data_IF_682665879491
#
_entry.id   IF_682665879491
#
_cell.length_a   1.000
_cell.length_b   1.000
_cell.length_c   1.000
_cell.angle_alpha   90.00
_cell.angle_beta   90.00
_cell.angle_gamma   90.00
#
_symmetry.space_group_name_H-M   'P 1'
#
loop_
_entity.id
_entity.type
_entity.pdbx_description
1 polymer ?
#
# COMPACT_ATOMS: atom_id res chain seq x y z
N UNK A 1 26.18 20.27 8.30
CA UNK A 1 26.01 19.32 6.89
C UNK A 1 24.87 18.60 6.27
N UNK A 2 24.31 17.51 6.94
CA UNK A 2 23.40 16.79 6.95
C UNK A 2 21.73 17.33 6.84
N UNK A 3 21.74 18.79 7.53
CA UNK A 3 20.30 19.58 7.67
C UNK A 3 20.44 20.12 6.14
N UNK A 4 21.62 20.55 5.57
CA UNK A 4 21.38 21.60 4.44
C UNK A 4 21.18 20.62 3.52
N UNK A 5 21.80 18.95 3.16
CA UNK A 5 21.14 18.33 2.27
C UNK A 5 19.91 17.98 2.26
N UNK A 6 19.23 18.11 3.82
CA UNK A 6 17.65 17.91 3.81
C UNK A 6 16.86 18.42 3.18
N UNK A 7 17.38 19.72 3.23
CA UNK A 7 16.99 20.81 3.15
C UNK A 7 16.50 20.96 1.77
N UNK A 8 17.59 21.02 0.65
CA UNK A 8 17.99 20.80 -0.56
C UNK A 8 16.96 19.73 -1.09
N UNK A 9 17.12 18.72 -0.07
CA UNK A 9 16.30 17.39 -1.07
C UNK A 9 14.46 17.70 -0.67
N UNK A 10 13.99 18.37 0.34
CA UNK A 10 13.17 19.46 0.13
C UNK A 10 12.65 19.84 -0.66
N UNK A 11 13.25 20.12 -1.37
CA UNK A 11 12.81 21.68 -2.49
C UNK A 11 13.06 21.23 -3.89
N UNK A 12 13.85 19.70 -3.62
CA UNK A 12 14.30 19.07 -5.13
C UNK A 12 12.93 18.47 -6.18
N UNK A 13 12.97 18.38 -7.43
CA UNK A 13 11.94 17.64 -8.12
C UNK A 13 11.31 16.04 -7.73
N UNK A 14 10.63 15.20 -7.60
CA UNK A 14 10.07 14.30 -7.52
C UNK A 14 11.25 12.91 -8.43
N UNK A 15 11.49 13.47 -9.18
CA UNK A 15 12.21 12.37 -10.12
C UNK A 15 14.10 12.15 -10.02
N UNK A 16 14.37 13.51 -9.18
CA UNK A 16 15.81 14.03 -8.69
C UNK A 16 15.93 12.91 -7.35
N UNK A 17 15.20 13.89 -6.80
CA UNK A 17 15.09 13.20 -4.93
C UNK A 17 15.77 11.88 -5.09
N UNK A 18 15.38 10.78 -5.13
CA UNK A 18 15.96 9.24 -5.49
C UNK A 18 17.37 9.23 -5.66
N UNK A 19 17.94 9.63 -6.40
CA UNK A 19 19.14 9.86 -7.16
C UNK A 19 20.30 10.78 -5.89
N UNK A 20 19.50 12.23 -5.36
CA UNK A 20 20.00 13.05 -4.50
C UNK A 20 20.44 12.62 -3.11
N UNK A 21 19.08 11.31 -2.66
CA UNK A 21 19.38 11.22 -1.68
C UNK A 21 20.48 9.68 -1.14
N UNK A 22 20.85 8.74 -2.62
CA UNK A 22 21.69 7.86 -2.75
C UNK A 22 23.07 8.67 -2.86
N UNK A 23 23.28 9.84 -3.28
CA UNK A 23 24.66 10.39 -3.56
C UNK A 23 24.99 11.23 -2.12
N UNK A 24 24.39 12.06 -1.84
CA UNK A 24 24.24 13.18 -0.93
C UNK A 24 24.07 12.53 0.87
N UNK A 25 23.12 11.57 0.56
CA UNK A 25 22.89 11.30 2.09
C UNK A 25 23.28 9.97 1.97
N UNK A 26 23.78 9.02 1.39
CA UNK A 26 24.17 7.48 1.01
C UNK A 26 23.14 6.35 1.13
N UNK A 27 21.74 6.82 0.63
CA UNK A 27 21.19 5.87 1.54
C UNK A 27 20.61 5.07 0.60
N UNK A 28 20.10 3.64 0.78
CA UNK A 28 19.93 2.81 -0.24
C UNK A 28 18.64 2.84 -0.53
N UNK A 29 18.53 3.30 -1.95
CA UNK A 29 16.85 3.57 -2.41
C UNK A 29 16.99 2.48 -3.79
N UNK A 30 15.69 1.96 -3.47
CA UNK A 30 15.50 0.63 -4.86
C UNK A 30 15.53 1.21 -5.66
N UNK A 31 14.41 0.09 -7.06
CA UNK A 31 14.19 0.82 -8.42
C UNK A 31 12.76 1.26 -8.38
N UNK A 32 12.70 2.24 -9.27
CA UNK A 32 11.42 3.17 -9.29
C UNK A 32 10.45 3.47 -7.75
N UNK A 33 11.41 3.97 -7.02
CA UNK A 33 10.99 4.96 -5.71
C UNK A 33 10.31 5.83 -6.21
N UNK A 34 9.41 6.38 -5.88
CA UNK A 34 9.05 7.92 -6.18
C UNK A 34 9.09 8.51 -5.19
N UNK A 35 9.35 9.36 -4.27
CA UNK A 35 9.21 10.44 -3.11
C UNK A 35 8.85 12.05 -3.92
N UNK A 36 7.64 11.75 -3.08
CA UNK A 36 6.53 13.75 -3.54
C UNK A 36 7.38 14.92 -3.52
N UNK A 37 6.46 16.12 -3.67
CA UNK A 37 7.34 17.13 -3.63
C UNK A 37 7.09 17.05 -1.55
N UNK A 38 8.13 18.35 -1.54
CA UNK A 38 8.12 18.48 -0.04
C UNK A 38 7.80 17.16 0.65
N UNK A 39 8.66 16.61 0.38
CA UNK A 39 8.90 14.89 1.25
C UNK A 39 10.41 15.10 1.84
N UNK A 40 10.75 14.65 2.91
CA UNK A 40 11.76 15.01 3.53
C UNK A 40 11.88 13.57 4.85
N UNK A 41 13.19 13.18 4.48
CA UNK A 41 13.78 12.13 5.34
C UNK A 41 15.10 12.24 6.05
N UNK A 42 15.26 12.44 7.09
CA UNK A 42 16.26 12.41 8.01
C UNK A 42 15.98 11.48 9.29
N UNK A 43 17.52 10.88 8.83
CA UNK A 43 17.12 9.59 9.78
C UNK A 43 19.07 9.17 9.63
N UNK A 44 19.62 8.19 10.82
CA UNK A 44 21.02 8.05 10.66
C UNK A 44 21.17 6.89 9.30
N UNK A 45 20.76 5.72 8.79
CA UNK A 45 20.78 4.97 8.21
C UNK A 45 19.36 5.20 7.33
N UNK A 46 19.02 5.07 5.94
CA UNK A 46 17.63 5.46 5.16
C UNK A 46 18.19 4.07 4.16
N UNK A 47 16.84 3.36 4.08
CA UNK A 47 16.35 2.49 3.10
C UNK A 47 15.14 2.51 2.22
N UNK A 48 14.95 2.13 1.46
CA UNK A 48 13.86 2.54 0.68
C UNK A 48 13.92 1.14 -0.07
N UNK A 49 12.74 0.11 0.04
CA UNK A 49 12.85 -0.54 -1.21
C UNK A 49 12.25 -0.58 -2.63
N UNK A 50 12.27 -1.37 -3.76
CA UNK A 50 11.93 -1.09 -5.11
C UNK A 50 9.85 -0.90 -5.12
N UNK A 51 9.45 -0.36 -5.78
CA UNK A 51 8.53 0.18 -6.53
C UNK A 51 7.94 1.43 -5.22
N UNK A 52 8.62 1.42 -4.06
CA UNK A 52 8.03 2.15 -2.82
C UNK A 52 7.65 3.51 -3.30
N UNK A 53 6.91 4.51 -2.45
CA UNK A 53 6.41 5.66 -2.39
C UNK A 53 6.07 6.34 -1.24
N UNK A 54 6.31 7.70 -1.50
CA UNK A 54 6.81 8.25 -0.02
C UNK A 54 6.19 9.87 -0.99
N UNK A 55 4.85 9.88 -0.13
CA UNK A 55 3.84 10.99 -1.38
C UNK A 55 4.06 12.35 0.32
N UNK A 56 3.42 13.34 -1.28
CA UNK A 56 4.06 14.42 -0.86
C UNK A 56 3.94 15.15 0.92
N UNK A 57 4.48 15.99 0.90
CA UNK A 57 3.84 16.71 2.43
C UNK A 57 4.42 15.62 2.86
N UNK A 58 5.22 14.59 3.22
CA UNK A 58 5.24 13.95 4.44
C UNK A 58 6.89 14.49 5.21
N UNK A 59 6.84 14.03 6.02
CA UNK A 59 8.01 14.57 7.07
C UNK A 59 8.27 13.11 8.20
N UNK A 60 9.60 12.67 7.69
CA UNK A 60 10.58 11.58 8.27
C UNK A 60 11.56 11.98 9.00
N UNK A 61 11.64 12.25 10.12
CA UNK A 61 12.87 12.78 11.08
C UNK A 61 13.01 11.79 12.45
N UNK A 62 13.61 10.70 12.19
CA UNK A 62 14.15 9.45 13.76
C UNK A 62 15.80 10.27 13.47
N UNK A 63 16.13 9.73 14.96
CA UNK A 63 17.72 9.90 14.98
C UNK A 63 18.43 8.33 15.06
N UNK A 64 17.44 7.71 14.66
CA UNK A 64 17.55 5.99 14.74
C UNK A 64 18.20 5.39 12.53
N UNK A 65 17.61 4.45 12.49
CA UNK A 65 17.25 3.98 11.28
C UNK A 65 15.82 4.01 10.86
N UNK A 66 16.07 4.39 9.31
CA UNK A 66 14.70 4.10 8.82
C UNK A 66 14.54 3.42 7.59
N UNK A 67 13.86 2.18 7.63
CA UNK A 67 14.24 1.33 6.58
C UNK A 67 12.10 1.25 6.10
N UNK A 68 12.03 1.09 4.67
CA UNK A 68 11.05 1.18 4.15
C UNK A 68 11.14 0.04 3.24
N UNK A 69 10.11 -1.59 3.45
CA UNK A 69 9.98 -2.66 2.38
C UNK A 69 9.78 -2.03 1.18
N UNK A 70 9.50 -2.76 -0.11
CA UNK A 70 9.16 -3.11 -0.97
C UNK A 70 7.51 -2.71 -1.40
N UNK A 71 7.04 -2.11 -2.36
CA UNK A 71 5.81 -1.86 -2.58
C UNK A 71 4.90 -1.37 -1.69
N UNK A 72 5.53 -0.50 -0.71
CA UNK A 72 5.28 -0.13 0.40
C UNK A 72 4.73 1.33 0.14
N UNK A 73 4.28 2.40 0.54
CA UNK A 73 3.44 3.44 0.40
C UNK A 73 3.30 3.95 1.88
N UNK A 74 3.92 5.49 1.59
CA UNK A 74 3.69 6.49 3.13
C UNK A 74 2.90 7.13 2.37
N UNK A 75 1.78 7.74 3.00
CA UNK A 75 0.72 8.71 2.50
C UNK A 75 1.33 9.74 2.61
N UNK A 76 0.44 11.01 2.11
CA UNK A 76 0.77 12.75 2.63
C UNK A 76 0.59 12.81 4.21
N UNK A 77 0.93 14.05 4.32
CA UNK A 77 0.56 14.84 5.56
C UNK A 77 1.08 13.81 6.71
N UNK A 78 2.03 13.20 6.63
CA UNK A 78 2.86 12.20 7.61
C UNK A 78 3.47 12.75 8.34
N UNK A 79 3.94 12.29 9.63
CA UNK A 79 4.85 13.12 10.87
C UNK A 79 5.26 11.71 11.28
N UNK A 80 6.38 11.51 11.12
CA UNK A 80 6.96 10.67 12.32
C UNK A 80 8.52 11.79 12.98
N UNK A 81 8.32 11.32 13.82
CA UNK A 81 9.61 12.13 14.59
C UNK A 81 10.01 11.11 16.15
N UNK A 82 11.04 11.15 16.42
CA UNK A 82 11.82 10.21 17.60
C UNK A 82 13.29 9.71 17.64
N UNK A 83 14.02 9.46 19.02
CA UNK A 83 15.08 8.93 18.79
C UNK A 83 15.48 7.54 18.09
N UNK A 84 14.40 6.67 18.25
CA UNK A 84 14.72 5.62 17.15
C UNK A 84 14.31 5.10 16.22
N UNK A 85 14.23 4.01 15.87
CA UNK A 85 14.02 2.76 14.52
C UNK A 85 12.47 3.45 13.98
N UNK A 86 12.51 3.48 12.83
CA UNK A 86 11.02 3.51 12.06
C UNK A 86 11.36 1.87 10.94
N UNK A 87 11.07 0.92 11.03
CA UNK A 87 11.13 0.04 10.35
C UNK A 87 9.43 -0.45 9.72
N UNK A 88 9.69 -0.28 8.48
CA UNK A 88 8.32 -1.01 7.75
C UNK A 88 8.27 -2.02 7.03
N UNK A 89 7.97 -3.16 6.69
CA UNK A 89 7.58 -3.98 5.80
C UNK A 89 7.67 -3.81 4.64
N UNK A 90 7.52 -4.90 3.43
CA UNK A 90 6.79 -5.17 2.49
C UNK A 90 5.13 -4.74 2.40
N UNK A 91 4.92 -3.96 0.83
CA UNK A 91 3.40 -4.11 0.42
C UNK A 91 2.67 -3.52 1.86
N UNK A 92 3.11 -2.46 2.83
CA UNK A 92 2.92 -1.55 3.87
C UNK A 92 1.89 -0.49 3.67
N UNK A 93 1.28 -0.07 4.12
CA UNK A 93 0.46 0.78 3.92
C UNK A 93 0.42 2.34 5.15
N UNK A 94 0.93 3.33 4.97
CA UNK A 94 0.73 4.04 6.17
C UNK A 94 -0.53 5.49 5.97
N UNK A 95 -1.55 5.45 6.04
CA UNK A 95 -2.86 6.34 5.93
C UNK A 95 -2.07 8.04 5.85
N UNK A 96 -2.90 8.53 5.50
CA UNK A 96 -2.99 10.13 5.38
C UNK A 96 -3.01 10.86 7.05
N UNK A 97 -2.13 11.33 7.12
CA UNK A 97 -2.40 12.63 8.87
C UNK A 97 -2.25 11.73 9.79
N UNK A 98 -1.75 10.06 9.55
CA UNK A 98 -0.74 9.45 10.61
C UNK A 98 0.28 10.48 11.30
N UNK A 99 -0.01 9.72 12.55
CA UNK A 99 1.43 10.76 13.33
C UNK A 99 2.24 9.46 14.21
N UNK A 100 3.89 9.28 13.98
CA UNK A 100 4.13 8.29 14.62
C UNK A 100 5.56 8.67 15.69
N UNK A 101 5.49 8.78 17.14
CA UNK A 101 6.32 9.26 17.68
C UNK A 101 7.65 7.80 17.89
N UNK A 102 8.27 7.65 17.66
CA UNK A 102 9.61 7.24 17.74
C UNK A 102 10.97 7.35 18.15
N UNK A 103 10.57 7.97 19.87
CA UNK A 103 11.41 7.63 20.61
C UNK A 103 11.92 6.55 21.44
N UNK A 104 11.13 5.51 20.86
CA UNK A 104 11.49 4.19 21.06
C UNK A 104 11.06 3.44 19.48
N UNK A 105 11.42 2.47 18.89
CA UNK A 105 11.46 1.20 17.93
C UNK A 105 9.68 1.50 17.75
N UNK A 106 9.99 1.51 16.46
CA UNK A 106 8.47 1.23 15.84
C UNK A 106 8.78 -0.09 14.77
N UNK A 107 8.47 -0.73 14.69
CA UNK A 107 8.19 -1.85 14.02
C UNK A 107 6.54 -1.86 12.73
N UNK A 108 6.62 -2.01 12.02
CA UNK A 108 5.17 -2.08 11.43
C UNK A 108 5.89 -3.73 10.18
N UNK A 109 5.31 -4.42 10.35
CA UNK A 109 5.57 -6.01 9.23
C UNK A 109 5.30 -5.38 8.08
N UNK A 110 4.85 -6.71 7.39
CA UNK A 110 4.79 -7.02 5.90
C UNK A 110 2.78 -6.70 5.64
N UNK A 111 2.89 -6.19 4.39
CA UNK A 111 0.90 -6.51 4.24
C UNK A 111 0.17 -6.10 5.35
N UNK A 112 0.76 -4.91 6.03
CA UNK A 112 0.61 -3.80 7.28
C UNK A 112 -0.27 -2.81 6.96
N UNK A 113 -1.21 -2.33 6.93
CA UNK A 113 -1.98 -1.01 6.89
C UNK A 113 -2.52 0.11 8.15
N UNK A 114 -1.51 0.99 8.14
CA UNK A 114 -2.48 1.98 8.89
C UNK A 114 -3.66 2.55 8.23
N UNK A 115 -4.55 2.65 9.05
CA UNK A 115 -5.37 3.70 8.01
C UNK A 115 -4.79 5.38 8.40
N UNK A 116 -6.08 6.48 7.61
CA UNK A 116 -5.89 7.77 7.55
C UNK A 116 -5.72 8.02 9.44
N UNK A 117 -5.28 9.04 9.89
CA UNK A 117 -5.48 9.82 11.23
C UNK A 117 -4.84 8.63 12.54
N UNK A 118 -4.08 7.64 12.02
CA UNK A 118 -3.46 6.93 12.97
C UNK A 118 -2.64 7.21 13.84
N UNK A 119 -2.73 7.13 15.37
CA UNK A 119 -1.48 7.60 16.28
C UNK A 119 -0.89 6.44 16.72
N UNK A 120 0.63 6.77 16.73
CA UNK A 120 1.55 5.65 17.22
C UNK A 120 2.35 6.21 18.35
N UNK A 121 2.65 5.84 19.26
CA UNK A 121 3.11 6.41 20.33
C UNK A 121 4.17 5.10 20.96
N UNK A 122 5.77 5.85 20.88
CA UNK A 122 6.39 4.89 21.80
C UNK A 122 7.30 5.58 23.13
N UNK A 123 6.57 6.95 23.74
CA UNK A 123 6.67 7.46 24.37
C UNK A 123 5.40 8.49 25.23
N UNK A 124 5.07 8.72 26.43
CA UNK A 124 4.29 9.44 26.85
C UNK A 124 4.88 9.97 28.20
N UNK A 125 4.97 11.68 28.08
CA UNK A 125 4.89 12.40 29.74
C UNK A 125 4.93 13.40 29.45
N UNK A 126 4.34 14.55 30.11
CA UNK A 126 4.38 15.50 30.10
C UNK A 126 4.58 16.00 31.65
N UNK A 127 3.94 15.83 32.36
CA UNK A 127 4.06 15.95 34.24
C UNK A 127 5.71 15.41 34.97
N UNK A 128 6.13 16.08 35.62
CA UNK A 128 7.35 16.35 36.28
C UNK A 128 7.22 14.54 37.19
N UNK A 129 7.81 13.71 36.35
CA UNK A 129 8.33 12.40 36.66
C UNK A 129 8.78 12.47 38.25
N UNK A 130 9.89 13.28 38.74
CA UNK A 130 10.17 13.43 40.16
C UNK A 130 9.24 13.88 40.60
N UNK A 131 8.19 14.91 40.65
CA UNK A 131 6.87 14.35 41.26
C UNK A 131 6.05 13.24 41.50
N UNK A 132 6.41 11.80 40.90
CA UNK A 132 5.68 10.83 40.91
C UNK A 132 4.65 10.69 39.93
N UNK A 133 4.20 11.49 38.79
CA UNK A 133 3.54 11.63 37.40
C UNK A 133 4.41 9.69 36.79
N UNK A 134 3.54 9.72 36.40
CA UNK A 134 3.82 8.02 35.38
C UNK A 134 4.41 8.83 33.92
N UNK A 135 5.57 8.37 33.70
CA UNK A 135 6.14 7.87 32.18
C UNK A 135 5.83 6.63 31.63
N UNK A 136 5.34 6.42 30.28
CA UNK A 136 5.75 5.54 29.81
C UNK A 136 6.73 5.42 28.27
N UNK A 137 7.58 4.53 28.29
CA UNK A 137 8.48 4.22 27.32
C UNK A 137 8.34 2.87 26.74
N UNK A 138 8.47 2.19 25.70
CA UNK A 138 8.14 1.52 24.90
C UNK A 138 7.75 0.86 23.59
N UNK A 139 8.69 0.25 22.95
CA UNK A 139 8.65 -0.21 21.78
C UNK A 139 7.22 -0.53 21.33
N UNK A 140 7.00 -0.24 19.63
CA UNK A 140 5.61 -0.48 19.53
C UNK A 140 5.75 -1.44 18.43
N UNK A 141 5.50 -2.80 18.26
CA UNK A 141 5.51 -3.49 17.15
C UNK A 141 4.01 -4.28 16.81
N UNK A 142 4.29 -4.30 15.50
CA UNK A 142 3.03 -4.61 14.77
C UNK A 142 3.07 -5.58 13.88
N UNK A 143 2.56 -6.47 13.58
CA UNK A 143 2.85 -7.95 13.07
C UNK A 143 2.65 -7.74 11.27
N UNK A 144 2.57 -8.94 10.82
CA UNK A 144 2.36 -8.78 9.12
C UNK A 144 0.53 -8.78 9.20
N UNK A 145 -0.08 -8.64 8.11
CA UNK A 145 -1.20 -8.39 7.62
C UNK A 145 -2.05 -7.90 8.50
N UNK A 146 -1.26 -6.69 9.22
CA UNK A 146 -2.30 -5.98 10.34
C UNK A 146 -3.23 -4.85 9.52
N UNK A 147 -4.61 -4.86 9.84
CA UNK A 147 -4.81 -3.22 9.38
C UNK A 147 -5.51 -2.79 10.54
N UNK A 148 -4.84 -1.77 10.92
CA UNK A 148 -5.72 -0.30 11.91
C UNK A 148 -6.55 0.08 11.19
N UNK A 149 -7.84 0.42 11.08
CA UNK A 149 -8.82 1.48 10.19
C UNK A 149 -8.43 3.12 10.50
N UNK A 150 -9.04 3.50 10.02
CA UNK A 150 -8.74 5.44 10.01
C UNK A 150 -8.61 5.39 11.94
N UNK A 151 -8.20 6.53 12.30
CA UNK A 151 -8.47 7.11 14.23
C UNK A 151 -7.86 6.18 15.07
N UNK A 152 -7.12 5.19 14.59
CA UNK A 152 -6.73 4.07 15.61
C UNK A 152 -5.37 4.58 16.32
N UNK A 153 -5.77 4.83 17.94
CA UNK A 153 -4.49 4.89 18.85
C UNK A 153 -3.77 3.56 19.44
N UNK A 154 -2.15 4.01 19.12
CA UNK A 154 -1.12 2.60 20.19
C UNK A 154 -0.46 3.26 20.74
N UNK A 155 -0.39 2.79 22.07
CA UNK A 155 -0.45 2.77 23.45
C UNK A 155 1.75 2.84 23.42
N UNK A 156 2.04 3.24 24.19
CA UNK A 156 3.64 3.05 24.18
C UNK A 156 3.62 1.80 24.53
N UNK A 157 4.70 0.83 24.10
CA UNK A 157 4.85 -0.56 24.10
C UNK A 157 4.12 -1.67 24.16
N UNK A 158 3.43 -1.49 23.36
CA UNK A 158 2.16 -2.47 22.44
C UNK A 158 3.03 -3.36 21.76
N UNK A 159 2.87 -4.50 21.92
CA UNK A 159 2.92 -5.42 20.95
C UNK A 159 1.50 -6.10 20.14
N UNK A 160 1.13 -6.04 18.88
CA UNK A 160 0.05 -6.41 18.17
C UNK A 160 0.50 -7.83 16.88
N UNK A 161 -0.23 -8.80 17.09
CA UNK A 161 0.22 -9.92 16.34
C UNK A 161 -0.03 -10.14 15.30
N UNK A 162 0.10 -11.20 14.31
CA UNK A 162 0.08 -11.40 12.57
C UNK A 162 -1.64 -11.04 12.41
N UNK A 163 -2.11 -11.17 11.47
CA UNK A 163 -3.08 -11.31 10.74
C UNK A 163 -4.74 -10.35 11.83
N UNK A 164 -4.29 -9.29 12.17
CA UNK A 164 -5.49 -8.36 13.07
C UNK A 164 -6.04 -7.57 12.24
N UNK A 165 -7.27 -7.16 12.99
CA UNK A 165 -7.87 -6.17 12.24
C UNK A 165 -8.04 -5.12 13.79
N UNK A 166 -8.00 -3.92 13.57
CA UNK A 166 -8.11 -2.71 14.52
C UNK A 166 -9.38 -2.06 13.80
N UNK A 167 -10.69 -2.61 14.40
CA UNK A 167 -11.55 -0.92 13.91
C UNK A 167 -11.32 0.44 14.14
N UNK A 168 -12.40 2.01 13.11
CA UNK A 168 -11.97 2.51 13.31
C UNK A 168 -11.68 3.38 14.70
N UNK A 169 -11.13 4.32 15.33
CA UNK A 169 -11.43 4.85 16.25
C UNK A 169 -11.36 4.47 17.57
N UNK A 170 -10.42 2.65 17.04
CA UNK A 170 -10.17 2.33 18.42
C UNK A 170 -8.93 2.70 18.58
N UNK A 171 -8.63 2.06 20.14
CA UNK A 171 -7.39 2.60 20.95
C UNK A 171 -6.92 1.28 22.08
N UNK A 172 -5.26 0.90 20.65
CA UNK A 172 -4.97 -0.08 21.55
C UNK A 172 -4.09 0.11 22.84
N UNK A 173 -4.06 -0.26 24.21
CA UNK A 173 -3.63 -0.55 25.47
C UNK A 173 -2.64 -1.10 25.67
N UNK A 174 -2.91 -2.33 25.43
CA UNK A 174 -2.33 -3.76 25.76
C UNK A 174 -1.87 -4.29 24.29
N UNK A 175 -1.05 -5.43 24.58
CA UNK A 175 -0.92 -6.66 23.93
C UNK A 175 -1.67 -7.24 22.93
N UNK A 176 -2.14 -7.86 21.65
CA UNK A 176 -2.63 -8.03 20.72
C UNK A 176 -2.11 -9.40 20.58
N UNK A 177 -3.30 -10.43 20.87
CA UNK A 177 -2.86 -11.99 19.77
C UNK A 177 -2.87 -11.82 18.51
N UNK A 178 -2.48 -12.69 17.82
CA UNK A 178 -2.60 -13.25 16.41
C UNK A 178 -3.93 -13.22 16.08
N UNK A 179 -4.47 -12.80 15.00
CA UNK A 179 -6.05 -13.60 14.39
C UNK A 179 -7.15 -12.82 14.91
N UNK A 180 -7.06 -11.32 16.11
CA UNK A 180 -8.11 -11.23 16.74
C UNK A 180 -8.50 -9.31 15.94
N UNK A 181 -10.05 -9.33 15.71
CA UNK A 181 -10.62 -8.24 15.79
C UNK A 181 -10.72 -7.24 17.20
N UNK A 182 -10.34 -6.35 16.62
CA UNK A 182 -10.36 -5.30 17.68
C UNK A 182 -11.63 -4.55 17.91
N UNK A 183 -12.62 -3.50 19.01
CA UNK A 183 -13.23 -2.54 18.67
C UNK A 183 -13.31 -1.72 20.19
N UNK A 184 -13.20 -0.23 19.99
CA UNK A 184 -13.60 0.31 21.09
C UNK A 184 -12.29 1.16 21.26
N UNK A 185 -12.42 1.77 22.94
CA UNK A 185 -11.89 2.55 24.00
C UNK A 185 -11.92 2.03 25.15
N UNK A 186 -10.95 1.01 26.07
CA UNK A 186 -9.93 0.55 24.94
C UNK A 186 -10.65 -0.54 23.94
N UNK A 187 -9.26 -1.03 23.30
CA UNK A 187 -9.87 -1.78 22.73
C UNK A 187 -10.25 -3.36 23.11
N UNK A 188 -10.82 -3.89 22.05
CA UNK A 188 -11.26 -5.52 23.23
C UNK A 188 -11.49 -6.44 21.77
N UNK A 189 -10.86 -7.53 22.01
CA UNK A 189 -11.35 -8.45 21.33
C UNK A 189 -12.93 -8.74 20.91
N UNK A 190 -13.74 -8.61 19.73
CA UNK A 190 -14.88 -8.83 19.63
C UNK A 190 -14.90 -9.96 18.34
N UNK A 191 -13.93 -10.35 17.72
CA UNK A 191 -14.26 -11.61 17.18
C UNK A 191 -12.82 -11.81 16.88
N UNK A 192 -12.81 -13.16 15.78
CA UNK A 192 -11.79 -13.67 15.08
C UNK A 192 -11.84 -12.93 13.89
N UNK A 193 -10.26 -13.54 12.85
CA UNK A 193 -10.15 -12.58 11.87
C UNK A 193 -10.46 -14.37 10.61
N UNK A 194 -10.82 -15.16 11.30
CA UNK A 194 -11.70 -16.65 10.57
C UNK A 194 -12.50 -16.82 10.50
N UNK A 195 -13.56 -16.08 11.46
CA UNK A 195 -15.01 -15.62 11.86
C UNK A 195 -15.26 -14.83 10.25
N UNK A 196 -14.59 -13.64 9.95
CA UNK A 196 -14.65 -12.91 8.81
C UNK A 196 -14.06 -13.58 8.01
N UNK A 197 -13.21 -14.36 7.26
CA UNK A 197 -12.95 -14.34 6.12
C UNK A 197 -13.20 -15.69 5.39
N UNK A 198 -14.11 -15.44 4.50
CA UNK A 198 -15.03 -16.56 3.44
C UNK A 198 -14.40 -17.13 2.96
N UNK A 199 -14.24 -18.37 2.52
CA UNK A 199 -13.82 -19.07 1.80
C UNK A 199 -14.53 -18.55 0.22
N UNK A 200 -13.35 -18.63 -1.04
CA UNK A 200 -13.40 -17.92 -2.37
C UNK A 200 -13.36 -19.01 -2.98
N UNK A 201 -14.34 -20.08 -3.58
CA UNK A 201 -14.70 -20.60 -4.79
C UNK A 201 -14.30 -20.53 -6.38
N UNK A 202 -13.85 -20.90 -7.15
CA UNK A 202 -13.18 -20.45 -8.81
C UNK A 202 -14.45 -19.36 -9.06
N UNK A 203 -15.94 -19.93 -8.80
CA UNK A 203 -17.39 -18.91 -9.37
C UNK A 203 -17.32 -17.31 -8.70
N UNK A 204 -17.11 -17.70 -7.18
CA UNK A 204 -17.09 -16.27 -6.44
C UNK A 204 -15.89 -15.38 -6.97
N UNK A 205 -14.78 -15.85 -7.12
CA UNK A 205 -13.49 -15.44 -7.39
C UNK A 205 -13.99 -14.63 -8.71
N UNK A 206 -14.81 -15.14 -9.88
CA UNK A 206 -15.02 -14.48 -10.87
C UNK A 206 -15.98 -13.57 -10.91
N UNK A 207 -17.05 -14.11 -9.97
CA UNK A 207 -18.13 -12.68 -9.93
C UNK A 207 -17.71 -12.03 -9.09
N UNK A 208 -16.31 -11.84 -8.46
CA UNK A 208 -15.54 -10.52 -7.62
C UNK A 208 -14.89 -9.60 -8.85
N UNK A 209 -14.28 -10.85 -9.61
CA UNK A 209 -13.26 -9.75 -10.41
C UNK A 209 -14.50 -9.17 -11.63
N UNK A 210 -15.06 -9.23 -12.31
CA UNK A 210 -15.78 -8.95 -12.66
C UNK A 210 -16.67 -7.23 -12.33
N UNK A 211 -16.99 -7.89 -11.00
CA UNK A 211 -17.66 -7.05 -10.18
C UNK A 211 -16.60 -5.74 -9.87
N UNK A 212 -15.16 -5.96 -9.42
CA UNK A 212 -14.11 -5.44 -9.51
C UNK A 212 -13.97 -4.56 -11.05
N UNK A 213 -13.89 -5.05 -12.33
CA UNK A 213 -13.93 -4.28 -13.27
C UNK A 213 -15.00 -3.70 -13.69
N UNK A 214 -16.62 -3.64 -13.24
CA UNK A 214 -17.49 -2.67 -12.94
C UNK A 214 -17.61 -1.45 -12.42
N UNK A 215 -16.78 -1.69 -11.08
CA UNK A 215 -16.50 -0.60 -10.24
C UNK A 215 -15.13 -0.27 -10.76
N UNK A 216 -14.22 -0.20 -11.80
CA UNK A 216 -13.25 0.47 -12.00
C UNK A 216 -13.58 1.22 -13.53
N UNK A 217 -14.53 0.50 -14.22
CA UNK A 217 -15.27 0.96 -15.32
C UNK A 217 -15.94 2.31 -14.80
N UNK A 218 -16.82 2.43 -13.87
CA UNK A 218 -17.50 3.36 -13.33
C UNK A 218 -16.76 4.43 -12.44
N UNK A 219 -16.28 4.27 -11.60
CA UNK A 219 -15.19 4.94 -11.04
C UNK A 219 -14.22 5.59 -11.45
N UNK A 220 -13.71 5.20 -12.09
CA UNK A 220 -12.05 5.47 -12.50
C UNK A 220 -12.48 5.82 -14.07
N UNK A 221 -12.21 4.97 -14.95
CA UNK A 221 -12.86 5.46 -16.57
C UNK A 221 -13.67 6.62 -16.54
N UNK A 222 -14.99 6.10 -16.33
CA UNK A 222 -16.40 7.17 -16.62
C UNK A 222 -16.12 8.48 -16.00
N UNK A 223 -16.03 8.48 -14.04
CA UNK A 223 -16.61 9.34 -13.38
C UNK A 223 -14.61 10.39 -12.96
N UNK A 224 -13.55 9.56 -12.84
CA UNK A 224 -11.93 10.31 -12.82
C UNK A 224 -11.52 10.67 -14.07
N UNK A 225 -11.43 9.49 -14.77
CA UNK A 225 -10.95 10.09 -16.39
C UNK A 225 -11.96 10.48 -17.49
N UNK A 226 -13.20 10.71 -17.26
CA UNK A 226 -14.13 11.28 -17.90
C UNK A 226 -14.15 10.59 -19.31
N UNK A 227 -14.03 9.39 -19.59
CA UNK A 227 -13.96 8.69 -20.95
C UNK A 227 -15.32 7.97 -21.20
N UNK A 228 -15.64 8.08 -22.17
CA UNK A 228 -17.07 7.11 -22.90
C UNK A 228 -16.67 5.98 -22.85
N UNK A 229 -17.29 4.62 -22.20
CA UNK A 229 -16.80 3.45 -21.90
C UNK A 229 -17.93 2.50 -22.24
N UNK A 230 -18.34 2.17 -23.81
CA UNK A 230 -19.39 0.58 -23.80
C UNK A 230 -18.76 -0.59 -23.20
N UNK A 231 -19.98 -1.52 -22.54
CA UNK A 231 -20.16 -2.36 -21.87
C UNK A 231 -21.00 -2.99 -22.68
N UNK A 232 -20.20 -4.65 -22.64
CA UNK A 232 -21.12 -5.70 -23.73
C UNK A 232 -20.69 -7.09 -23.22
N UNK A 233 -21.73 -8.04 -22.31
CA UNK A 233 -21.43 -9.15 -21.74
C UNK A 233 -20.12 -9.57 -20.84
N UNK A 234 -20.18 -8.24 -19.72
CA UNK A 234 -19.41 -8.25 -18.85
C UNK A 234 -17.46 -7.93 -19.48
N UNK A 235 -17.89 -7.28 -20.55
CA UNK A 235 -16.51 -6.70 -21.36
C UNK A 235 -16.93 -5.34 -21.05
N UNK A 236 -15.53 -4.46 -21.26
CA UNK A 236 -15.58 -3.12 -21.19
C UNK A 236 -15.12 -2.43 -22.70
N UNK A 237 -15.33 -1.60 -23.58
CA UNK A 237 -14.94 -1.13 -24.58
C UNK A 237 -14.52 0.49 -24.53
N UNK A 238 -13.40 1.07 -24.67
CA UNK A 238 -12.81 2.52 -24.23
C UNK A 238 -12.09 2.88 -25.43
N UNK A 239 -12.15 4.09 -25.63
CA UNK A 239 -10.85 4.68 -26.79
C UNK A 239 -9.90 5.96 -26.04
N UNK A 240 -8.69 5.74 -25.93
CA UNK A 240 -8.36 6.43 -24.83
C UNK A 240 -6.88 7.18 -25.97
N UNK A 241 -6.83 8.23 -26.30
CA UNK A 241 -6.31 8.85 -27.17
C UNK A 241 -6.22 8.50 -28.96
N UNK A 242 -7.08 8.31 -28.82
CA UNK A 242 -7.04 7.40 -30.67
C UNK A 242 -7.02 5.75 -30.39
N UNK A 243 -6.52 5.35 -29.67
CA UNK A 243 -6.15 3.81 -29.14
C UNK A 243 -7.71 3.25 -28.67
N UNK A 244 -7.77 2.00 -29.26
CA UNK A 244 -8.86 1.26 -29.20
C UNK A 244 -8.59 -0.26 -27.49
N UNK A 245 -9.03 0.29 -26.41
CA UNK A 245 -9.21 -0.69 -25.37
C UNK A 245 -9.83 -1.58 -25.59
N UNK A 246 -9.80 -3.27 -24.76
CA UNK A 246 -10.47 -4.13 -24.52
C UNK A 246 -10.39 -4.28 -22.96
N UNK A 247 -10.95 -3.86 -22.08
CA UNK A 247 -10.89 -4.54 -20.14
C UNK A 247 -12.21 -5.76 -20.44
N UNK A 248 -11.39 -6.95 -19.95
CA UNK A 248 -12.22 -8.28 -19.82
C UNK A 248 -11.52 -9.20 -18.37
N UNK A 249 -12.40 -9.81 -18.07
CA UNK A 249 -12.43 -10.89 -16.56
C UNK A 249 -11.87 -12.06 -17.70
N UNK A 250 -10.75 -12.40 -17.72
CA UNK A 250 -10.44 -14.23 -18.02
C UNK A 250 -10.71 -15.22 -16.77
N UNK A 251 -12.18 -15.95 -17.15
CA UNK A 251 -12.52 -16.54 -15.53
C UNK A 251 -12.20 -17.88 -15.04
N UNK A 252 -12.08 -18.69 -14.39
CA UNK A 252 -11.67 -19.54 -14.27
C UNK A 252 -11.88 -21.15 -14.42
N UNK A 253 -12.92 -21.14 -15.50
CA UNK A 253 -14.04 -21.85 -16.24
C UNK A 253 -14.52 -21.02 -17.23
N UNK A 254 -14.83 -22.00 -18.89
CA UNK A 254 -15.52 -21.35 -19.34
C UNK A 254 -14.34 -21.36 -20.74
N UNK A 255 -14.70 -20.78 -21.56
CA UNK A 255 -14.48 -20.00 -23.21
C UNK A 255 -13.02 -19.20 -22.43
N UNK A 256 -11.68 -18.85 -22.98
CA UNK A 256 -11.08 -17.86 -22.79
C UNK A 256 -11.37 -17.09 -24.14
N UNK A 257 -11.09 -15.23 -24.33
CA UNK A 257 -11.08 -14.87 -25.18
C UNK A 257 -10.49 -15.34 -26.14
N UNK A 258 -11.13 -15.73 -27.73
CA UNK A 258 -10.42 -16.11 -28.59
C UNK A 258 -9.44 -15.24 -29.59
N UNK A 259 -7.91 -15.20 -30.11
CA UNK A 259 -7.26 -14.49 -30.50
C UNK A 259 -8.03 -13.45 -31.41
N UNK A 260 -8.19 -13.96 -31.76
CA UNK A 260 -9.00 -12.66 -33.12
C UNK A 260 -9.97 -11.99 -32.37
N UNK A 261 -10.59 -12.11 -31.14
CA UNK A 261 -11.07 -10.82 -30.88
C UNK A 261 -10.58 -9.86 -29.68
N UNK A 262 -9.18 -10.52 -29.40
CA UNK A 262 -7.91 -9.55 -28.76
C UNK A 262 -7.61 -8.51 -30.04
N UNK A 263 -7.34 -9.17 -31.14
CA UNK A 263 -6.33 -8.41 -32.19
C UNK A 263 -6.43 -7.08 -32.78
N UNK A 264 -5.56 -6.25 -32.48
CA UNK A 264 -5.72 -5.00 -33.07
C UNK A 264 -5.99 -3.73 -31.91
N UNK A 265 -6.03 -4.29 -30.56
CA UNK A 265 -6.76 -3.74 -29.37
C UNK A 265 -5.52 -3.80 -28.35
N UNK A 266 -5.28 -2.87 -27.09
CA UNK A 266 -5.35 -2.72 -26.28
C UNK A 266 -5.99 -3.56 -24.98
N UNK A 267 -5.29 -4.72 -24.27
CA UNK A 267 -6.07 -5.53 -23.53
C UNK A 267 -5.64 -5.43 -22.40
N UNK A 268 -6.50 -5.05 -20.99
CA UNK A 268 -6.48 -5.48 -19.94
C UNK A 268 -7.30 -6.23 -19.47
N UNK A 269 -6.28 -7.32 -18.78
CA UNK A 269 -7.41 -8.76 -18.58
C UNK A 269 -7.20 -8.74 -16.97
N UNK A 270 -8.86 -8.94 -16.62
CA UNK A 270 -8.15 -9.15 -15.06
C UNK A 270 -8.57 -11.00 -15.05
N UNK A 271 -7.22 -11.65 -14.45
CA UNK A 271 -7.37 -13.26 -14.38
C UNK A 271 -7.05 -13.75 -13.18
N UNK A 272 -8.16 -15.02 -13.68
CA UNK A 272 -8.79 -15.74 -12.29
C UNK A 272 -8.53 -17.08 -12.77
N UNK A 273 -8.27 -17.70 -13.83
CA UNK A 273 -8.05 -18.64 -14.72
C UNK A 273 -7.05 -19.06 -14.41
N UNK A 274 -6.60 -20.31 -13.82
CA UNK A 274 -4.99 -20.69 -13.36
C UNK A 274 -4.42 -21.07 -15.00
N UNK A 275 -3.13 -21.46 -15.04
CA UNK A 275 -2.51 -21.83 -16.32
C UNK A 275 -2.92 -20.80 -17.50
N UNK A 276 -3.57 -19.67 -17.37
CA UNK A 276 -3.65 -18.89 -18.84
C UNK A 276 -2.60 -18.10 -19.63
N UNK A 277 -2.29 -19.13 -20.80
CA UNK A 277 -1.15 -18.25 -21.47
C UNK A 277 -1.47 -17.78 -22.62
N UNK A 278 -0.94 -16.03 -21.97
CA UNK A 278 -1.24 -15.06 -22.50
C UNK A 278 -0.51 -15.20 -24.54
N UNK A 279 -2.07 -15.42 -25.10
CA UNK A 279 -1.60 -15.15 -26.62
C UNK A 279 -0.47 -14.39 -27.31
N UNK A 280 0.03 -14.80 -28.03
CA UNK A 280 1.30 -13.68 -28.54
C UNK A 280 1.06 -12.83 -29.17
N UNK A 281 0.24 -11.82 -28.74
CA UNK A 281 -0.03 -10.52 -29.35
C UNK A 281 0.53 -9.36 -28.47
N UNK A 282 1.53 -8.49 -29.27
CA UNK A 282 1.47 -7.46 -28.45
C UNK A 282 0.54 -6.33 -27.87
N UNK A 283 0.72 -6.39 -26.49
CA UNK A 283 0.00 -5.43 -25.88
C UNK A 283 -1.77 -5.88 -24.80
N UNK A 284 -1.32 -7.19 -24.42
CA UNK A 284 -1.67 -7.89 -23.69
C UNK A 284 -1.34 -7.63 -22.13
N UNK A 285 -1.69 -7.01 -21.27
CA UNK A 285 -1.86 -6.76 -19.66
C UNK A 285 -2.69 -6.99 -19.45
N UNK A 286 -1.77 -8.83 -18.45
CA UNK A 286 -2.63 -9.63 -17.44
C UNK A 286 -2.56 -9.12 -16.01
N UNK A 287 -3.12 -9.27 -15.15
CA UNK A 287 -3.90 -9.19 -13.86
C UNK A 287 -4.14 -9.99 -13.02
N UNK A 288 -2.92 -10.76 -12.98
CA UNK A 288 -2.98 -11.99 -12.22
C UNK A 288 -3.69 -11.89 -10.94
N UNK A 289 -4.98 -12.26 -10.29
CA UNK A 289 -5.30 -12.53 -9.29
C UNK A 289 -5.30 -13.71 -8.35
N UNK A 290 -4.77 -14.60 -8.89
CA UNK A 290 -4.45 -15.98 -8.38
C UNK A 290 -3.09 -16.04 -7.94
N UNK A 291 -1.79 -15.46 -8.91
CA UNK A 291 -0.66 -15.30 -8.46
C UNK A 291 0.09 -13.52 -8.10
N UNK A 292 -0.77 -12.86 -8.04
CA UNK A 292 -1.06 -11.22 -7.82
C UNK A 292 0.50 -10.67 -8.32
N UNK A 293 0.65 -11.32 -9.93
CA UNK A 293 1.30 -10.75 -10.39
C UNK A 293 0.74 -9.69 -11.63
N UNK A 294 1.82 -9.31 -12.48
CA UNK A 294 1.36 -8.24 -13.62
C UNK A 294 2.35 -8.02 -14.08
N UNK A 295 2.80 -7.76 -15.60
CA UNK A 295 3.68 -7.19 -16.58
C UNK A 295 3.96 -5.56 -16.18
N UNK A 296 5.17 -5.37 -15.79
CA UNK A 296 5.74 -4.15 -16.20
C UNK A 296 4.94 -2.93 -17.21
N UNK A 297 4.48 -2.52 -17.35
CA UNK A 297 3.82 -1.04 -18.95
C UNK A 297 4.15 0.31 -18.26
N UNK A 298 3.85 1.08 -18.95
CA UNK A 298 3.65 2.40 -19.10
C UNK A 298 2.35 2.37 -19.94
N UNK A 299 1.08 1.43 -19.40
CA UNK A 299 -0.16 2.00 -20.08
C UNK A 299 -0.53 3.28 -18.96
N UNK A 300 -1.44 4.01 -19.26
CA UNK A 300 -1.93 4.57 -18.16
C UNK A 300 -3.77 3.99 -17.95
N UNK A 301 -3.96 3.00 -18.26
CA UNK A 301 -5.29 2.60 -18.13
C UNK A 301 -4.67 0.98 -17.62
N UNK A 302 -3.69 0.48 -17.39
CA UNK A 302 -2.93 -0.94 -16.88
C UNK A 302 -2.83 -0.01 -15.69
N UNK A 303 -1.74 0.90 -15.54
CA UNK A 303 -1.62 1.06 -14.47
C UNK A 303 -2.49 1.92 -13.14
N UNK A 304 -3.65 2.49 -13.63
CA UNK A 304 -4.93 2.84 -13.20
C UNK A 304 -5.55 1.62 -12.72
N UNK A 305 -5.75 0.69 -13.54
CA UNK A 305 -6.26 -0.60 -12.58
C UNK A 305 -5.60 -1.21 -11.47
N UNK A 306 -4.46 -1.50 -11.57
CA UNK A 306 -3.30 -2.02 -10.65
C UNK A 306 -3.23 -1.25 -9.66
N UNK A 307 -3.21 0.46 -9.43
CA UNK A 307 -3.45 0.95 -8.55
C UNK A 307 -5.02 1.47 -8.01
N UNK A 308 -5.96 1.08 -8.98
CA UNK A 308 -7.61 0.63 -8.13
C UNK A 308 -7.41 -0.49 -7.38
N UNK A 309 -6.82 -1.65 -7.54
CA UNK A 309 -6.68 -2.93 -7.20
C UNK A 309 -6.50 -2.15 -5.57
N UNK A 310 -4.91 -2.06 -5.54
CA UNK A 310 -4.52 -2.38 -4.04
C UNK A 310 -5.29 -0.65 -3.23
N UNK A 311 -5.78 -0.07 -4.09
CA UNK A 311 -6.73 1.25 -3.24
C UNK A 311 -7.96 0.97 -2.52
N UNK A 312 -8.75 0.31 -3.30
CA UNK A 312 -9.86 -0.17 -3.09
C UNK A 312 -10.17 -1.51 -2.64
N UNK A 313 -9.34 -2.83 -3.27
CA UNK A 313 -9.74 -4.06 -2.47
C UNK A 313 -8.52 -4.57 -1.85
N UNK A 314 -7.40 -3.47 -1.91
CA UNK A 314 -6.60 -4.42 -0.66
C UNK A 314 -5.35 -5.49 -1.82
N UNK A 315 -5.85 -5.87 -3.34
CA UNK A 315 -5.44 -6.41 -3.98
C UNK A 315 -3.47 -6.26 -4.52
N UNK A 316 -2.57 -6.15 -3.79
CA UNK A 316 -0.92 -5.87 -4.03
C UNK A 316 -0.51 -6.62 -4.92
N UNK A 317 -0.18 -6.41 -6.18
CA UNK A 317 0.07 -7.24 -7.16
C UNK A 317 1.46 -6.12 -7.60
N UNK A 318 2.78 -7.53 -7.43
CA UNK A 318 3.73 -7.15 -7.90
C UNK A 318 4.52 -7.58 -9.53
N UNK A 319 4.85 -6.84 -9.75
CA UNK A 319 5.81 -6.62 -11.21
C UNK A 319 6.14 -8.50 -11.83
N UNK A 320 5.90 -9.09 -12.14
CA UNK A 320 6.30 -9.81 -13.11
C UNK A 320 7.69 -9.23 -14.04
N UNK A 321 8.90 -9.60 -13.57
CA UNK A 321 10.40 -9.84 -14.58
C UNK A 321 9.78 -10.23 -15.75
N UNK A 322 9.40 -9.75 -16.83
CA UNK A 322 9.42 -10.54 -18.07
C UNK A 322 10.66 -11.07 -18.65
N UNK A 323 11.74 -11.07 -17.73
CA UNK A 323 12.97 -11.04 -18.06
C UNK A 323 13.04 -12.42 -17.53
N UNK A 324 13.21 -13.85 -18.41
CA UNK A 324 13.49 -15.34 -18.62
C UNK A 324 12.43 -15.67 -19.35
#
# INVERSE_FOLDING_TARGET
MRFLFVAFILLAPPPIKPWLMRTLLGARIGRHVRIGWFAAISAHHIAIGDESEIRALTVISCSGDVAIGRYSIISSFILVYGASDLIIGDHSYVGPQTLINCDERVRIGSYSALGARCMVYTHGSFFPYTEGYWVRFGPVTIGDSVWCAAGVFIHPGVTIGDNVFVNSRSVVTQDVASGEVLEGFPARAVTTMDRLKRSMTPRRRDAAARQILAHFVELELRRELRLHVQEHDGQATVQVRGRPYLLLCVPARGDAPAAGDLAGRRVIALVTRPDWRVPGHAHIYPLDLLTYRTPRSNDPIHNALRSFLMRYYGIQLEYSDLSK
#
